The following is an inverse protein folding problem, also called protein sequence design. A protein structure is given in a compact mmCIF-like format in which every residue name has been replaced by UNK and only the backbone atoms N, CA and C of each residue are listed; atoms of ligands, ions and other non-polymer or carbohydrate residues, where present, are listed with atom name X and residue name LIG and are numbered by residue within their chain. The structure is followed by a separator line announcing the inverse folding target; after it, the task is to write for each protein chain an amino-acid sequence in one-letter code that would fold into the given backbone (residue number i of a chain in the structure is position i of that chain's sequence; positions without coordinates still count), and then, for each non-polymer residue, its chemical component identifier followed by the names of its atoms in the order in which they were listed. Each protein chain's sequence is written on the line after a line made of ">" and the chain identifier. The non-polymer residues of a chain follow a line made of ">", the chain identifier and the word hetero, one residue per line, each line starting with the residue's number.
data_IF_233232189641
#
_entry.id   IF_233232189641
#
_cell.length_a   1.000
_cell.length_b   1.000
_cell.length_c   1.000
_cell.angle_alpha   90.00
_cell.angle_beta   90.00
_cell.angle_gamma   90.00
#
_symmetry.space_group_name_H-M   'P 1'
#
loop_
_entity.id
_entity.type
_entity.pdbx_description
1 polymer ?
#
# COMPACT_ATOMS: atom_id res chain seq x y z
N UNK A 1 10.31 10.80 -12.09
CA UNK A 1 10.88 9.93 -11.50
C UNK A 1 10.15 9.23 -10.99
N UNK A 2 9.28 9.66 -10.10
CA UNK A 2 8.66 9.18 -9.55
C UNK A 2 7.44 8.20 -9.50
N UNK A 3 6.20 8.56 -10.87
CA UNK A 3 5.39 7.72 -11.36
C UNK A 3 5.28 6.52 -11.62
N UNK A 4 6.61 5.75 -11.64
CA UNK A 4 6.94 4.08 -12.22
C UNK A 4 6.97 3.56 -11.21
N UNK A 5 5.28 3.14 -10.34
CA UNK A 5 4.84 1.43 -9.72
C UNK A 5 5.41 0.38 -10.65
N UNK A 6 5.84 -0.59 -10.43
CA UNK A 6 6.12 -1.92 -10.93
C UNK A 6 4.53 -3.13 -11.66
N UNK A 7 3.84 -1.78 -11.79
CA UNK A 7 2.43 -2.05 -12.50
C UNK A 7 2.23 -3.62 -13.30
N UNK A 8 3.46 -3.60 -13.61
CA UNK A 8 2.74 -4.91 -14.76
C UNK A 8 3.29 -6.61 -14.15
N UNK A 9 3.92 -6.02 -12.59
CA UNK A 9 3.94 -7.28 -11.94
C UNK A 9 2.67 -7.63 -11.29
N UNK A 10 1.78 -6.73 -11.10
CA UNK A 10 0.16 -6.60 -10.09
C UNK A 10 -0.52 -8.14 -10.70
N UNK A 11 -0.55 -8.52 -11.72
CA UNK A 11 -1.41 -9.05 -12.36
C UNK A 11 -1.24 -10.69 -12.29
N UNK A 12 0.51 -11.27 -12.41
CA UNK A 12 0.82 -12.38 -12.60
C UNK A 12 1.19 -12.88 -10.45
N UNK A 13 1.45 -11.85 -9.68
CA UNK A 13 1.72 -11.70 -8.68
C UNK A 13 -0.10 -12.04 -7.87
N UNK A 14 -0.74 -11.53 -8.32
CA UNK A 14 -2.44 -11.80 -7.95
C UNK A 14 -2.63 -13.05 -8.15
N UNK A 15 -1.99 -13.48 -9.35
CA UNK A 15 -2.67 -14.83 -9.84
C UNK A 15 -2.12 -15.74 -9.55
N UNK A 16 -0.53 -15.93 -9.05
CA UNK A 16 0.00 -16.65 -8.57
C UNK A 16 -0.63 -17.23 -6.51
N UNK A 17 -0.66 -15.60 -5.88
CA UNK A 17 -1.04 -15.82 -4.49
C UNK A 17 -2.51 -16.41 -4.86
N UNK A 18 -3.58 -16.25 -5.61
CA UNK A 18 -4.88 -16.64 -5.55
C UNK A 18 -4.52 -17.91 -6.33
N UNK A 19 -3.87 -18.69 -6.72
CA UNK A 19 -3.80 -20.13 -7.40
C UNK A 19 -3.42 -20.95 -6.20
N UNK A 20 -2.39 -20.30 -5.17
CA UNK A 20 -1.47 -21.02 -4.48
C UNK A 20 -2.12 -20.25 -2.85
N UNK A 21 -2.54 -19.77 -2.38
CA UNK A 21 -3.03 -18.91 -1.31
C UNK A 21 -4.31 -18.70 -1.31
N UNK A 22 -4.81 -17.93 -0.47
CA UNK A 22 -6.56 -17.53 -0.47
C UNK A 22 -6.77 -16.17 -1.17
N UNK A 23 -7.34 -15.98 -1.30
CA UNK A 23 -8.59 -14.47 -1.98
C UNK A 23 -7.98 -13.45 -1.22
N UNK A 24 -8.63 -13.99 -0.09
CA UNK A 24 -7.99 -12.51 1.40
C UNK A 24 -6.69 -11.83 1.43
N UNK A 25 -5.75 -13.03 1.11
CA UNK A 25 -4.20 -13.03 1.13
C UNK A 25 -4.10 -12.18 0.12
N UNK A 26 -4.26 -12.47 -1.54
CA UNK A 26 -4.19 -11.69 -2.77
C UNK A 26 -4.20 -9.97 -2.44
N UNK A 27 -5.74 -9.97 -1.90
CA UNK A 27 -6.58 -8.81 -2.01
C UNK A 27 -5.78 -8.01 -0.86
N UNK A 28 -4.95 -8.41 0.03
CA UNK A 28 -4.86 -7.20 1.24
C UNK A 28 -3.27 -7.24 0.98
N UNK A 29 -2.63 -8.45 0.05
CA UNK A 29 -1.27 -7.57 -0.62
C UNK A 29 -1.44 -7.03 -1.39
N UNK A 30 -2.29 -6.58 -2.27
CA UNK A 30 -2.77 -5.77 -3.31
C UNK A 30 -2.70 -4.68 -2.78
N UNK A 31 -3.84 -4.29 -1.68
CA UNK A 31 -4.19 -3.05 -0.78
C UNK A 31 -2.63 -2.62 -0.21
N UNK A 32 -1.35 -3.41 0.21
CA UNK A 32 -0.60 -2.71 1.33
C UNK A 32 0.27 -2.10 -0.09
N UNK A 33 0.45 -3.21 -1.31
CA UNK A 33 1.07 -2.47 -2.53
C UNK A 33 0.81 -0.98 -3.18
N UNK A 34 -0.46 -1.31 -2.74
CA UNK A 34 -0.88 -0.04 -3.42
C UNK A 34 -0.60 1.36 -2.08
N UNK A 35 -0.94 1.16 -0.80
CA UNK A 35 -0.51 2.16 0.11
C UNK A 35 0.78 2.45 0.36
N UNK A 36 1.82 1.52 0.00
CA UNK A 36 3.07 1.46 -0.01
C UNK A 36 4.05 2.55 -0.92
N UNK A 37 3.08 2.07 -2.90
CA UNK A 37 3.95 3.12 -3.55
C UNK A 37 2.75 4.66 -3.40
N UNK A 38 1.92 4.67 -2.59
CA UNK A 38 1.38 6.24 -2.47
C UNK A 38 2.41 7.05 -1.24
N UNK A 39 2.93 6.12 -0.25
CA UNK A 39 3.97 6.15 0.31
C UNK A 39 4.95 6.84 -0.27
N UNK A 40 5.75 6.02 -0.66
CA UNK A 40 6.81 5.98 -1.60
C UNK A 40 7.04 7.23 -2.19
N UNK A 41 5.54 7.53 -3.23
CA UNK A 41 5.54 8.43 -3.96
C UNK A 41 4.85 9.62 -3.44
N UNK A 42 4.86 10.17 -1.98
CA UNK A 42 4.35 10.96 -1.74
C UNK A 42 5.67 12.11 -1.29
N UNK A 43 4.96 13.33 -1.41
CA UNK A 43 5.70 14.44 -1.67
C UNK A 43 5.49 16.03 -0.23
N UNK A 44 6.56 16.13 0.01
CA UNK A 44 6.52 17.16 1.70
C UNK A 44 5.59 18.76 1.02
N UNK A 45 4.37 18.96 1.53
CA UNK A 45 4.00 20.05 1.84
C UNK A 45 3.77 20.82 2.94
N UNK A 46 3.52 22.03 2.98
CA UNK A 46 3.16 22.99 4.06
C UNK A 46 1.56 22.95 4.26
N UNK A 47 1.45 22.81 5.43
CA UNK A 47 -0.01 22.81 5.75
C UNK A 47 -0.14 23.84 6.71
N UNK A 48 -1.25 24.58 7.31
CA UNK A 48 -1.45 26.07 7.71
C UNK A 48 -0.57 26.18 9.08
N UNK A 49 0.32 26.91 9.54
CA UNK A 49 1.25 27.28 10.55
C UNK A 49 2.50 26.32 10.42
N UNK A 50 3.19 26.39 9.35
CA UNK A 50 4.21 25.91 9.27
C UNK A 50 4.73 24.39 9.28
N UNK A 51 3.38 23.82 9.58
CA UNK A 51 3.53 21.98 9.58
C UNK A 51 3.62 21.54 8.54
N UNK A 52 5.01 20.68 8.24
CA UNK A 52 5.44 19.88 7.35
C UNK A 52 4.44 18.53 7.18
N UNK A 53 4.07 18.32 6.39
CA UNK A 53 2.90 16.96 6.00
C UNK A 53 3.41 16.22 4.11
N UNK A 54 3.23 14.95 4.60
CA UNK A 54 3.07 14.64 3.53
C UNK A 54 1.59 14.38 2.67
N UNK A 55 1.97 14.63 1.41
CA UNK A 55 0.56 14.52 0.47
C UNK A 55 1.23 13.35 -0.17
N UNK A 56 -0.03 12.95 -1.21
CA UNK A 56 0.37 12.27 -2.12
C UNK A 56 -1.26 12.40 -3.19
N UNK A 57 -1.09 11.56 -4.49
CA UNK A 57 -2.11 11.58 -5.32
C UNK A 57 -2.47 10.34 -5.63
N UNK A 58 -3.87 9.95 -5.98
CA UNK A 58 -4.30 8.82 -6.14
C UNK A 58 -4.44 9.04 -7.89
N UNK A 59 -3.68 7.28 -8.56
CA UNK A 59 -3.33 7.67 -10.21
C UNK A 59 -4.51 7.59 -10.59
N UNK A 60 -5.38 6.74 -10.11
CA UNK A 60 -6.96 6.67 -11.13
C UNK A 60 -7.71 7.85 -11.25
N UNK A 61 -8.15 8.25 -9.61
CA UNK A 61 -9.13 9.11 -9.61
C UNK A 61 -8.24 10.65 -9.56
N UNK A 62 -7.11 10.68 -9.42
CA UNK A 62 -5.99 12.08 -9.51
C UNK A 62 -6.80 12.92 -7.81
N UNK A 63 -7.49 12.09 -7.03
CA UNK A 63 -7.73 12.90 -5.58
C UNK A 63 -6.16 13.26 -4.90
N UNK A 64 -6.31 14.17 -4.75
CA UNK A 64 -4.83 14.80 -3.52
C UNK A 64 -5.54 14.37 -1.87
N UNK A 65 -4.54 13.62 -1.23
CA UNK A 65 -4.55 13.82 0.36
C UNK A 65 -3.74 13.09 0.94
N UNK A 66 -3.80 13.87 2.43
CA UNK A 66 -2.42 13.68 3.09
C UNK A 66 -2.04 12.28 3.68
N UNK A 67 -1.02 11.71 3.69
CA UNK A 67 -0.62 10.48 4.52
C UNK A 67 -0.56 10.78 5.98
N UNK A 68 -1.19 11.00 7.06
CA UNK A 68 -1.00 11.68 8.19
C UNK A 68 -0.76 10.12 9.16
N UNK A 69 -0.18 10.52 10.36
CA UNK A 69 -0.06 9.28 10.93
C UNK A 69 -1.32 8.31 11.29
N UNK A 70 -2.39 8.76 10.95
CA UNK A 70 -3.54 7.19 10.92
C UNK A 70 -3.28 6.26 9.64
N UNK A 71 -3.18 7.28 8.85
CA UNK A 71 -2.86 6.46 7.16
C UNK A 71 -1.34 5.40 7.41
N UNK A 72 -0.48 5.97 7.80
CA UNK A 72 0.63 4.83 8.55
C UNK A 72 0.65 3.85 8.87
N UNK A 73 -0.05 4.09 10.65
CA UNK A 73 -0.61 3.20 11.64
C UNK A 73 -1.14 2.06 10.74
N UNK A 74 -2.60 2.24 9.91
CA UNK A 74 -3.48 1.64 9.40
C UNK A 74 -2.36 1.13 8.27
N UNK A 75 -1.35 1.31 7.61
CA UNK A 75 -0.51 0.51 6.48
C UNK A 75 -0.07 -0.18 7.46
N UNK A 76 0.90 -0.18 8.67
CA UNK A 76 1.52 -1.26 9.30
C UNK A 76 0.54 -2.42 9.76
N UNK A 77 -0.92 -1.94 10.49
CA UNK A 77 -1.48 -3.18 10.69
C UNK A 77 -2.03 -4.06 9.75
N UNK A 78 -1.98 -3.22 8.52
CA UNK A 78 -2.57 -4.20 7.41
C UNK A 78 -1.34 -5.16 7.06
N UNK A 79 -0.37 -4.60 7.51
CA UNK A 79 1.05 -5.30 6.56
C UNK A 79 1.23 -6.58 7.95
N UNK A 80 0.88 -6.11 9.19
CA UNK A 80 1.20 -7.14 10.05
C UNK A 80 0.23 -8.72 10.24
N UNK A 81 -1.37 -7.89 9.94
CA UNK A 81 -2.25 -8.86 9.10
C UNK A 81 -1.93 -10.06 8.12
N UNK A 82 -1.14 -9.06 7.24
CA UNK A 82 -0.59 -9.95 6.27
C UNK A 82 0.43 -10.92 6.76
N UNK A 83 1.52 -10.52 7.15
CA UNK A 83 2.49 -11.55 7.63
C UNK A 83 1.67 -12.73 8.14
N UNK A 84 1.00 -12.29 9.57
CA UNK A 84 0.36 -13.36 10.06
C UNK A 84 -0.24 -14.03 9.54
N UNK A 85 -1.20 -13.26 8.68
CA UNK A 85 -2.03 -14.64 7.55
C UNK A 85 -1.06 -15.51 6.64
N UNK A 86 0.32 -14.96 6.07
CA UNK A 86 1.14 -15.83 5.30
C UNK A 86 2.10 -16.72 6.23
N UNK A 87 2.24 -16.69 7.62
CA UNK A 87 2.52 -17.71 8.25
C UNK A 87 2.07 -18.70 8.29
N UNK A 88 0.82 -18.47 8.60
CA UNK A 88 -0.58 -19.58 8.77
C UNK A 88 -0.47 -20.15 7.26
N UNK A 89 -0.37 -19.39 6.17
CA UNK A 89 -0.56 -20.52 5.03
C UNK A 89 0.99 -20.93 5.08
N UNK A 90 2.33 -20.53 5.16
CA UNK A 90 3.10 -21.56 5.02
C UNK A 90 3.63 -22.48 5.73
N UNK A 91 2.70 -22.70 7.03
CA UNK A 91 2.82 -23.80 8.18
C UNK A 91 4.46 -23.60 8.88
N UNK A 92 3.45 -23.87 10.29
CA UNK A 92 5.20 -23.86 11.32
C UNK A 92 6.47 -24.71 10.62
#
# INVERSE_FOLDING_TARGET
>A
MIDKESGQLKSPIAQTITKNASAEIAELFSDIVYRRNRIIHSFRCTLSKNEQILATKDRITNQQFYIDEHYLINFIELNNKLSYLLHEYCGY
#
